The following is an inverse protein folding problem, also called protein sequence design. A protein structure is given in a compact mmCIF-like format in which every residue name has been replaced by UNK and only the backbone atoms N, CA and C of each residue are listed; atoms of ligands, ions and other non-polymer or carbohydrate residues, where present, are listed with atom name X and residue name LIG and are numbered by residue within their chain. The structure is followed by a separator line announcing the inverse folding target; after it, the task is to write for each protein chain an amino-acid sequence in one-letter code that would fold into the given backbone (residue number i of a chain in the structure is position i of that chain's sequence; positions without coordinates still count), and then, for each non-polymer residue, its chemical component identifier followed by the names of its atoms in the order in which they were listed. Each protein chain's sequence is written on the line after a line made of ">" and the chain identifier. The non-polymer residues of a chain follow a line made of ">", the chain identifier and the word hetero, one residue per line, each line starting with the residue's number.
data_IF_054664577542
#
_entry.id   IF_054664577542
#
_cell.length_a   1.000
_cell.length_b   1.000
_cell.length_c   1.000
_cell.angle_alpha   90.00
_cell.angle_beta   90.00
_cell.angle_gamma   90.00
#
_symmetry.space_group_name_H-M   'P 1'
#
loop_
_entity.id
_entity.type
_entity.pdbx_description
1 polymer ?
#
# COMPACT_ATOMS: atom_id res chain seq x y z
N UNK A 1 17.24 -4.72 15.72
CA UNK A 1 17.52 -3.77 14.37
C UNK A 1 16.40 -2.55 13.96
N UNK A 2 16.83 -1.57 13.15
CA UNK A 2 16.19 -0.19 13.07
C UNK A 2 16.10 -0.26 11.61
N UNK A 3 14.73 -0.08 10.94
CA UNK A 3 13.88 -0.41 9.63
C UNK A 3 14.09 1.08 9.12
N UNK A 4 14.55 1.59 8.24
CA UNK A 4 14.87 2.44 7.26
C UNK A 4 14.72 2.45 5.86
N UNK A 5 13.82 3.79 5.45
CA UNK A 5 13.80 3.57 4.07
C UNK A 5 13.17 4.86 3.36
N UNK A 6 12.54 4.96 2.46
CA UNK A 6 11.54 6.19 2.05
C UNK A 6 10.08 5.93 1.65
N UNK A 7 8.72 6.65 1.50
CA UNK A 7 7.85 6.50 0.67
C UNK A 7 8.28 6.22 -0.94
N UNK A 8 8.07 4.92 -1.76
CA UNK A 8 8.83 5.17 -2.78
C UNK A 8 7.88 4.86 -3.72
N UNK A 9 7.97 5.52 -4.88
CA UNK A 9 6.82 5.22 -5.98
C UNK A 9 6.56 3.68 -6.44
N UNK A 10 5.50 3.28 -6.41
CA UNK A 10 4.92 2.05 -7.37
C UNK A 10 4.69 2.37 -8.48
N UNK A 11 5.02 3.44 -9.73
CA UNK A 11 4.43 3.81 -10.82
C UNK A 11 5.18 2.75 -11.74
N UNK A 12 4.10 1.85 -12.52
CA UNK A 12 4.65 1.27 -13.30
C UNK A 12 4.20 -0.46 -12.82
N UNK A 13 3.62 -0.68 -11.13
CA UNK A 13 3.43 -1.47 -11.04
C UNK A 13 4.19 -1.83 -9.17
N UNK A 14 3.51 -2.38 -8.42
CA UNK A 14 3.84 -1.96 -6.80
C UNK A 14 4.59 -2.92 -6.86
N UNK A 15 5.20 -4.32 -7.49
CA UNK A 15 6.73 -4.73 -7.66
C UNK A 15 7.99 -4.22 -7.86
N UNK A 16 7.60 -2.93 -8.48
CA UNK A 16 8.33 -1.38 -8.91
C UNK A 16 8.70 -1.10 -7.19
N UNK A 17 8.27 -1.04 -6.38
CA UNK A 17 8.13 -0.24 -4.94
C UNK A 17 9.60 -1.25 -4.53
N UNK A 18 9.53 -2.49 -4.75
CA UNK A 18 10.20 -3.51 -3.73
C UNK A 18 11.87 -3.02 -4.64
N UNK A 19 11.97 -2.84 -5.95
CA UNK A 19 13.20 -2.26 -6.68
C UNK A 19 13.74 -0.98 -6.63
N UNK A 20 12.79 0.21 -6.59
CA UNK A 20 13.06 1.32 -5.92
C UNK A 20 13.64 1.63 -4.67
N UNK A 21 12.87 0.69 -3.31
CA UNK A 21 13.71 0.73 -2.11
C UNK A 21 15.06 0.27 -2.04
N UNK A 22 15.31 -1.05 -2.97
CA UNK A 22 16.59 -1.69 -3.21
C UNK A 22 17.93 -0.20 -3.46
N UNK A 23 17.31 0.34 -4.88
CA UNK A 23 18.15 1.27 -5.18
C UNK A 23 18.63 2.45 -4.69
N UNK A 24 17.99 2.81 -3.49
CA UNK A 24 18.36 3.55 -2.45
C UNK A 24 18.89 3.46 -1.18
N UNK A 25 19.16 1.96 -0.90
CA UNK A 25 19.72 0.74 -0.03
C UNK A 25 19.01 0.70 1.35
N UNK A 26 17.59 0.93 1.09
CA UNK A 26 16.62 0.87 2.13
C UNK A 26 16.30 -0.36 2.47
N UNK A 27 16.43 -1.08 4.08
CA UNK A 27 15.90 -2.17 4.51
C UNK A 27 14.42 -1.85 5.00
N UNK A 28 13.26 -1.18 4.94
CA UNK A 28 11.93 -1.26 4.55
C UNK A 28 11.85 -0.03 3.66
N UNK A 29 10.10 0.24 3.44
CA UNK A 29 9.68 1.45 2.70
C UNK A 29 8.11 1.35 3.01
N UNK A 30 7.31 2.24 1.91
CA UNK A 30 6.27 2.62 1.83
C UNK A 30 5.92 2.97 0.54
N UNK A 31 4.37 2.34 0.74
CA UNK A 31 3.85 2.80 -0.94
C UNK A 31 2.31 2.73 -0.67
N UNK A 32 2.23 3.47 -2.09
CA UNK A 32 0.50 3.43 -2.32
C UNK A 32 0.01 2.10 -3.12
N UNK A 33 -0.68 0.98 -2.77
CA UNK A 33 -1.06 0.24 -3.59
C UNK A 33 -2.04 0.39 -4.39
N UNK A 34 -2.59 1.09 -4.72
CA UNK A 34 -3.41 1.66 -5.93
C UNK A 34 -3.21 3.13 -6.15
N UNK A 35 -3.99 3.62 -7.50
CA UNK A 35 -3.50 5.31 -7.45
C UNK A 35 -4.64 6.37 -6.31
N UNK A 36 -4.18 6.87 -5.42
CA UNK A 36 -4.51 7.70 -4.42
C UNK A 36 -4.94 8.67 -4.68
N UNK A 37 -5.02 9.33 -6.19
CA UNK A 37 -6.32 9.89 -6.32
C UNK A 37 -7.75 9.34 -7.22
N UNK A 38 -7.60 8.14 -7.18
CA UNK A 38 -9.06 7.41 -7.26
C UNK A 38 -9.39 6.75 -6.67
N UNK A 39 -10.89 6.65 -6.67
CA UNK A 39 -11.89 5.52 -5.37
C UNK A 39 -11.57 4.30 -5.37
N UNK A 40 -11.79 3.63 -7.07
CA UNK A 40 -11.99 2.63 -7.81
C UNK A 40 -10.88 1.95 -8.53
N UNK A 41 -9.77 1.52 -8.36
CA UNK A 41 -8.38 0.52 -9.01
C UNK A 41 -8.69 -0.66 -9.42
N UNK A 42 -8.36 -0.80 -11.00
CA UNK A 42 -8.56 -2.17 -11.44
C UNK A 42 -7.84 -3.25 -9.62
N UNK A 43 -8.54 -4.44 -9.98
CA UNK A 43 -7.42 -5.73 -9.64
C UNK A 43 -6.20 -5.77 -9.43
N UNK A 44 -5.51 -6.58 -8.64
CA UNK A 44 -4.41 -6.37 -8.88
C UNK A 44 -4.37 -7.59 -9.87
N UNK A 45 -3.36 -8.08 -10.62
CA UNK A 45 -2.73 -8.75 -11.39
C UNK A 45 -2.29 -9.88 -10.87
N UNK A 46 -2.54 -11.45 -10.94
CA UNK A 46 -1.78 -12.60 -10.13
C UNK A 46 -0.44 -12.18 -10.39
N UNK A 47 0.18 -11.88 -12.14
CA UNK A 47 1.27 -12.02 -11.97
C UNK A 47 2.61 -10.93 -11.41
N UNK A 48 1.25 -9.64 -11.08
CA UNK A 48 2.07 -8.57 -10.32
C UNK A 48 1.72 -9.01 -9.03
N UNK A 49 1.59 -9.56 -8.50
CA UNK A 49 1.49 -9.62 -6.65
C UNK A 49 2.75 -10.97 -6.62
N UNK A 50 2.56 -12.05 -7.27
CA UNK A 50 3.60 -12.73 -7.49
C UNK A 50 4.77 -12.22 -7.73
N UNK A 51 4.99 -11.16 -8.43
CA UNK A 51 6.10 -10.25 -8.78
C UNK A 51 6.82 -9.76 -7.66
N UNK A 52 5.89 -9.14 -7.08
CA UNK A 52 5.73 -8.38 -5.89
C UNK A 52 6.63 -8.92 -4.55
N UNK A 53 5.81 -10.46 -4.37
CA UNK A 53 6.36 -11.29 -3.08
C UNK A 53 7.34 -12.11 -3.67
N UNK A 54 8.48 -12.15 -4.70
CA UNK A 54 9.25 -12.73 -5.51
C UNK A 54 10.70 -11.76 -4.96
N UNK A 55 10.06 -10.62 -5.49
CA UNK A 55 10.91 -9.07 -5.26
C UNK A 55 11.25 -9.10 -3.62
N UNK A 56 10.27 -8.74 -2.84
CA UNK A 56 10.73 -9.19 -1.12
C UNK A 56 11.37 -10.20 -0.86
N UNK A 57 11.18 -11.63 -1.50
CA UNK A 57 12.17 -12.53 -0.96
C UNK A 57 13.42 -12.58 -1.20
N UNK A 58 14.09 -12.36 -2.84
CA UNK A 58 15.05 -11.85 -3.10
C UNK A 58 15.71 -10.89 -2.31
N UNK A 59 15.12 -9.99 -1.97
CA UNK A 59 15.96 -8.82 -1.20
C UNK A 59 15.74 -8.21 -0.31
N UNK A 60 15.43 -9.53 0.92
CA UNK A 60 15.26 -9.54 2.30
C UNK A 60 14.17 -8.68 2.20
N UNK A 61 13.17 -8.25 2.06
CA UNK A 61 11.99 -7.80 2.72
C UNK A 61 11.15 -8.51 3.67
N UNK A 62 10.80 -8.63 4.79
CA UNK A 62 9.38 -9.40 5.30
C UNK A 62 8.48 -8.30 5.07
N UNK A 63 7.24 -8.22 5.80
CA UNK A 63 6.09 -7.80 5.63
C UNK A 63 6.16 -7.10 6.90
N UNK A 64 6.64 -7.14 7.87
CA UNK A 64 6.87 -6.18 8.76
C UNK A 64 7.95 -4.94 8.75
N UNK A 65 8.55 -4.78 7.40
CA UNK A 65 9.39 -4.03 7.24
C UNK A 65 8.77 -3.28 5.97
N UNK A 66 7.31 -3.11 5.66
CA UNK A 66 6.67 -2.77 4.37
C UNK A 66 5.75 -2.33 5.13
N UNK A 67 5.43 -0.90 4.90
CA UNK A 67 4.51 -0.09 5.66
C UNK A 67 3.42 0.62 4.43
N UNK A 68 2.05 -0.11 3.46
CA UNK A 68 1.87 0.34 2.90
C UNK A 68 0.74 1.93 3.35
N UNK A 69 0.43 2.83 2.69
CA UNK A 69 -0.44 4.16 3.22
C UNK A 69 -1.58 3.87 2.17
N UNK A 70 -2.94 4.17 2.53
CA UNK A 70 -3.97 4.33 1.57
C UNK A 70 -3.98 5.48 1.35
N UNK A 71 -5.30 5.69 0.42
CA UNK A 71 -5.47 6.68 -0.36
C UNK A 71 -5.89 8.36 0.81
N UNK A 72 -5.25 9.15 0.56
CA UNK A 72 -5.75 10.74 0.97
C UNK A 72 -7.40 10.66 1.09
N UNK A 73 -8.07 10.12 0.21
CA UNK A 73 -9.60 10.04 0.21
C UNK A 73 -10.37 9.87 0.63
N UNK A 74 -9.53 9.01 1.19
CA UNK A 74 -10.78 8.27 2.51
C UNK A 74 -10.37 8.99 3.87
N UNK A 75 -12.06 9.39 4.25
CA UNK A 75 -11.99 10.09 5.54
C UNK A 75 -12.81 8.81 6.27
N UNK A 76 -12.44 8.23 7.09
CA UNK A 76 -13.34 7.76 8.07
C UNK A 76 -13.99 7.67 9.17
N UNK A 77 -13.86 9.33 9.22
CA UNK A 77 -14.78 10.25 10.36
C UNK A 77 -15.20 11.31 9.49
N UNK A 78 -15.48 11.07 8.55
CA UNK A 78 -16.65 12.21 7.44
C UNK A 78 -18.32 12.14 8.48
N UNK A 79 -18.92 12.96 8.90
CA UNK A 79 -19.82 13.07 9.09
C UNK A 79 -20.96 12.75 8.07
N UNK A 80 -20.43 13.26 6.90
CA UNK A 80 -21.60 12.85 5.28
C UNK A 80 -21.49 11.44 5.52
N UNK A 81 -22.86 10.32 5.80
CA UNK A 81 -23.20 8.65 5.41
C UNK A 81 -22.66 7.88 4.39
N UNK A 82 -22.76 9.18 3.13
CA UNK A 82 -22.62 8.28 1.87
C UNK A 82 -21.20 8.40 1.09
N UNK A 83 -20.25 9.74 2.08
CA UNK A 83 -18.79 10.25 2.03
C UNK A 83 -18.04 8.83 2.70
N UNK A 84 -18.95 8.72 4.16
CA UNK A 84 -18.15 7.53 5.01
C UNK A 84 -18.63 6.36 4.80
N UNK A 85 -19.81 6.11 3.85
CA UNK A 85 -19.82 4.44 2.77
C UNK A 85 -18.51 4.33 2.28
N UNK A 86 -18.76 5.20 1.34
CA UNK A 86 -17.70 5.38 0.02
C UNK A 86 -15.93 5.05 0.69
N UNK A 87 -15.87 5.79 1.59
CA UNK A 87 -14.44 5.67 2.47
C UNK A 87 -14.29 4.20 2.86
N UNK A 88 -15.75 3.75 3.39
CA UNK A 88 -15.22 2.32 4.17
C UNK A 88 -15.41 1.45 3.07
N UNK A 89 -15.40 1.44 2.14
CA UNK A 89 -15.58 0.30 0.80
C UNK A 89 -14.12 0.71 0.29
N UNK A 90 -14.06 1.84 0.12
CA UNK A 90 -12.31 2.00 -0.44
C UNK A 90 -11.63 1.38 0.54
N UNK A 91 -11.72 1.79 1.84
CA UNK A 91 -10.54 1.16 3.03
C UNK A 91 -10.37 -0.65 3.28
N UNK A 92 -11.73 -0.78 3.23
CA UNK A 92 -11.75 -2.48 3.04
C UNK A 92 -10.89 -2.66 1.81
N UNK A 93 -10.98 -2.50 0.75
CA UNK A 93 -10.10 -2.55 -0.37
C UNK A 93 -8.52 -2.16 -0.08
N UNK A 94 -8.56 -1.18 0.03
CA UNK A 94 -6.84 -1.65 0.65
C UNK A 94 -6.33 -2.23 1.16
N UNK A 95 -7.18 -2.55 2.32
CA UNK A 95 -7.06 -3.59 3.56
C UNK A 95 -6.26 -5.21 2.60
N UNK A 96 -7.61 -5.34 1.55
CA UNK A 96 -7.56 -6.55 0.84
C UNK A 96 -6.36 -6.52 -0.40
N UNK A 97 -6.07 -5.59 -0.70
CA UNK A 97 -5.02 -5.53 -1.60
C UNK A 97 -3.83 -5.88 -0.98
N UNK A 98 -3.49 -5.10 0.55
CA UNK A 98 -2.01 -5.41 1.04
C UNK A 98 -2.16 -6.81 1.51
N UNK A 99 -3.59 -7.77 1.98
CA UNK A 99 -3.51 -8.92 2.31
C UNK A 99 -3.00 -10.18 1.24
N UNK A 100 -3.83 -9.56 -0.13
CA UNK A 100 -3.26 -9.95 -1.22
C UNK A 100 -1.39 -10.19 -1.50
N UNK A 101 -1.20 -8.95 -1.46
CA UNK A 101 0.47 -8.64 -1.87
C UNK A 101 1.48 -9.16 -0.10
N UNK A 102 0.81 -10.10 0.85
CA UNK A 102 1.12 -10.76 1.92
C UNK A 102 1.77 -9.60 3.12
N UNK A 103 1.36 -8.48 2.79
CA UNK A 103 1.26 -7.32 4.11
C UNK A 103 0.56 -7.80 5.14
N UNK A 104 1.43 -6.94 6.35
CA UNK A 104 0.66 -7.14 7.72
C UNK A 104 -0.15 -6.30 8.23
N UNK A 105 0.74 -4.74 7.59
CA UNK A 105 0.18 -3.32 7.94
C UNK A 105 -0.32 -2.52 6.90
N UNK A 106 -1.33 -1.57 7.45
CA UNK A 106 -1.86 -0.88 6.86
C UNK A 106 -1.72 1.13 7.44
N UNK A 107 -1.51 1.60 6.71
CA UNK A 107 -0.66 2.91 7.62
C UNK A 107 -2.20 3.82 7.01
N UNK A 108 -2.85 4.71 7.51
CA UNK A 108 -4.02 5.69 7.29
C UNK A 108 -4.55 6.50 8.62
N UNK A 109 -4.78 8.12 7.94
CA UNK A 109 -5.21 8.59 8.64
C UNK A 109 -6.66 8.25 9.44
N UNK A 110 -6.79 8.79 10.73
CA UNK A 110 -8.20 8.16 10.79
C UNK A 110 -9.24 9.34 10.37
N UNK A 111 -8.89 10.39 10.07
CA UNK A 111 -10.30 11.33 9.15
C UNK A 111 -10.35 12.57 10.35
N UNK A 112 -11.11 13.04 9.43
CA UNK A 112 -12.13 14.60 9.88
C UNK A 112 -13.31 14.95 9.92
N UNK A 113 -13.66 14.85 11.13
CA UNK A 113 -15.21 15.99 11.24
C UNK A 113 -15.60 16.96 10.21
#
# INVERSE_FOLDING_TARGET
>A
MKYIGAHVSASGGVENAVLRSVEIGANAFALFTKNQRQWQAPALKAETIEKFKRFCKVHHFSAEQILPHDSYLINLGNPEAEALEKSRVAFIDEMSRANQLGLKLLNFHPGRI
#
